data_IF_218697180006
#
_entry.id   IF_218697180006
#
_cell.length_a   1.000
_cell.length_b   1.000
_cell.length_c   1.000
_cell.angle_alpha   90.00
_cell.angle_beta   90.00
_cell.angle_gamma   90.00
#
_symmetry.space_group_name_H-M   'P 1'
#
loop_
_entity.id
_entity.type
_entity.pdbx_description
1 polymer ?
#
# COMPACT_ATOMS: atom_id res chain seq x y z
N UNK A 1 -0.27 -33.97 9.09
CA UNK A 1 -0.84 -32.90 8.96
C UNK A 1 -0.03 -31.34 10.15
N UNK A 2 0.69 -31.31 10.09
CA UNK A 2 1.48 -30.58 11.09
C UNK A 2 2.78 -29.75 11.04
N UNK A 3 3.06 -29.86 9.46
CA UNK A 3 3.99 -28.98 8.47
C UNK A 3 3.46 -27.89 7.60
N UNK A 4 2.32 -27.92 7.15
CA UNK A 4 1.94 -27.06 6.12
C UNK A 4 1.71 -25.66 7.28
N UNK A 5 1.10 -25.84 7.74
CA UNK A 5 0.88 -24.50 9.51
C UNK A 5 1.72 -23.83 9.98
N UNK A 6 2.77 -24.38 10.03
CA UNK A 6 4.24 -24.22 10.56
C UNK A 6 5.19 -23.23 8.98
N UNK A 7 4.94 -23.95 8.33
CA UNK A 7 5.82 -23.23 6.90
C UNK A 7 5.10 -22.30 6.44
N UNK A 8 3.31 -21.86 6.35
CA UNK A 8 2.89 -20.32 6.53
C UNK A 8 3.08 -19.44 7.68
N UNK A 9 3.53 -19.74 8.59
CA UNK A 9 3.75 -18.93 9.62
C UNK A 9 4.87 -18.34 9.99
N UNK A 10 6.09 -19.45 8.96
CA UNK A 10 7.69 -19.18 8.78
C UNK A 10 7.75 -17.86 7.61
N UNK A 11 7.00 -16.98 6.82
CA UNK A 11 6.88 -16.03 6.08
C UNK A 11 7.27 -15.09 6.91
N UNK A 12 8.28 -14.93 7.37
CA UNK A 12 8.76 -13.49 8.65
C UNK A 12 9.51 -12.22 8.28
N UNK A 13 10.02 -12.45 6.43
CA UNK A 13 10.02 -11.56 6.05
C UNK A 13 9.88 -12.20 4.16
N UNK A 14 8.84 -11.74 3.67
CA UNK A 14 8.32 -12.58 2.24
C UNK A 14 9.12 -11.72 1.33
N UNK A 15 9.68 -10.80 1.68
CA UNK A 15 10.04 -9.37 1.03
C UNK A 15 12.15 -10.05 0.79
N UNK A 16 12.80 -10.58 1.52
CA UNK A 16 13.98 -11.18 2.01
C UNK A 16 14.12 -11.93 2.39
N UNK A 17 15.47 -12.96 1.91
CA UNK A 17 16.54 -13.62 2.53
C UNK A 17 17.14 -12.55 3.73
N UNK A 18 17.36 -13.30 5.16
CA UNK A 18 18.03 -12.36 5.65
C UNK A 18 19.24 -13.68 6.74
N UNK A 19 19.43 -13.07 7.59
CA UNK A 19 20.92 -14.00 8.44
C UNK A 19 20.99 -12.81 9.66
N UNK A 20 20.55 -13.98 11.03
CA UNK A 20 20.90 -13.06 12.03
C UNK A 20 22.36 -13.46 12.79
N UNK A 21 22.29 -12.81 13.20
CA UNK A 21 24.31 -13.00 14.42
C UNK A 21 24.99 -13.46 13.47
N UNK A 22 25.34 -12.36 12.53
CA UNK A 22 26.20 -12.41 11.45
C UNK A 22 27.84 -12.24 11.66
N UNK A 23 28.11 -11.45 12.76
CA UNK A 23 29.30 -11.73 13.29
C UNK A 23 29.33 -13.02 14.04
N UNK A 24 28.85 -13.54 15.03
CA UNK A 24 29.22 -14.92 15.58
C UNK A 24 29.09 -15.76 14.28
N UNK A 25 28.39 -15.92 13.63
CA UNK A 25 28.68 -16.59 12.24
C UNK A 25 30.28 -16.69 11.51
N UNK A 26 30.34 -15.71 11.11
CA UNK A 26 31.86 -15.04 10.75
C UNK A 26 32.79 -15.57 11.71
N UNK A 27 32.78 -15.28 12.75
CA UNK A 27 33.41 -15.83 13.68
C UNK A 27 34.00 -17.64 13.75
N UNK A 28 32.58 -17.87 13.46
CA UNK A 28 32.23 -19.52 13.59
C UNK A 28 33.30 -20.08 12.42
N UNK A 29 32.54 -19.62 11.24
CA UNK A 29 33.25 -19.99 9.85
C UNK A 29 34.59 -19.87 9.58
N UNK A 30 35.29 -18.87 10.58
CA UNK A 30 36.45 -18.87 10.27
C UNK A 30 37.35 -19.95 11.24
N UNK A 31 36.68 -20.09 12.06
CA UNK A 31 37.67 -20.80 13.40
C UNK A 31 37.12 -22.40 13.57
N UNK A 32 36.13 -23.05 13.50
CA UNK A 32 35.39 -23.77 13.50
C UNK A 32 34.51 -24.71 12.23
N UNK A 33 35.76 -25.02 11.42
CA UNK A 33 35.07 -25.90 10.40
C UNK A 33 34.75 -27.68 10.60
N UNK A 34 34.99 -27.59 11.73
CA UNK A 34 34.04 -29.08 12.01
C UNK A 34 33.02 -29.44 12.64
N UNK A 35 31.91 -30.03 11.72
CA UNK A 35 30.52 -29.93 12.48
C UNK A 35 29.66 -29.63 11.43
N UNK A 36 28.48 -29.39 11.29
CA UNK A 36 27.41 -29.12 10.78
C UNK A 36 26.56 -27.31 11.32
N UNK A 37 26.19 -26.57 10.17
CA UNK A 37 25.54 -25.57 10.23
C UNK A 37 24.47 -25.59 9.59
N UNK A 38 23.43 -25.56 10.87
CA UNK A 38 21.96 -25.84 10.42
C UNK A 38 21.21 -24.23 10.13
N UNK A 39 20.37 -24.45 8.79
CA UNK A 39 19.93 -22.70 8.84
C UNK A 39 18.47 -23.12 8.47
N UNK A 40 17.70 -22.32 9.55
CA UNK A 40 16.03 -21.72 9.02
C UNK A 40 16.20 -20.57 8.11
N UNK A 41 14.38 -20.52 7.23
CA UNK A 41 13.86 -19.88 6.63
C UNK A 41 14.18 -18.07 6.90
N UNK A 42 13.67 -18.06 8.12
CA UNK A 42 13.79 -17.17 9.35
C UNK A 42 14.75 -16.34 9.05
N UNK A 43 16.11 -16.76 8.51
CA UNK A 43 17.16 -16.11 8.56
C UNK A 43 18.09 -17.35 10.16
N UNK A 44 17.60 -17.70 11.16
CA UNK A 44 18.65 -18.19 12.42
C UNK A 44 19.01 -19.42 11.88
N UNK A 45 20.38 -19.53 12.45
CA UNK A 45 21.04 -20.43 12.28
C UNK A 45 21.61 -20.97 13.59
N UNK A 46 22.03 -22.33 13.40
CA UNK A 46 22.58 -23.20 14.43
C UNK A 46 23.99 -24.02 14.39
N UNK A 47 25.25 -24.01 15.54
CA UNK A 47 26.37 -24.88 15.28
C UNK A 47 25.82 -26.45 15.55
N UNK A 48 26.18 -27.02 15.11
CA UNK A 48 26.34 -28.73 15.97
C UNK A 48 27.97 -29.19 15.73
N UNK A 49 28.41 -29.77 16.59
CA UNK A 49 29.40 -30.86 17.08
C UNK A 49 29.30 -32.39 16.09
N UNK A 50 29.59 -33.25 15.86
CA UNK A 50 29.44 -34.19 15.07
C UNK A 50 29.22 -35.49 16.11
N UNK A 51 28.83 -34.96 17.43
CA UNK A 51 29.13 -35.95 18.28
C UNK A 51 28.06 -35.75 19.40
N UNK A 52 26.80 -34.95 18.65
CA UNK A 52 25.35 -35.06 19.21
C UNK A 52 23.83 -34.85 18.76
N UNK A 53 23.26 -36.47 18.72
CA UNK A 53 21.89 -36.32 17.77
C UNK A 53 20.99 -35.56 18.53
N UNK A 54 20.25 -35.09 17.22
CA UNK A 54 18.94 -34.49 17.37
C UNK A 54 18.36 -34.19 18.57
N UNK A 55 17.78 -33.49 19.19
CA UNK A 55 16.49 -33.80 20.27
C UNK A 55 15.72 -34.22 20.02
N UNK A 56 14.49 -35.05 20.67
CA UNK A 56 13.31 -34.88 20.45
C UNK A 56 12.80 -33.67 20.27
N UNK A 57 11.42 -33.60 19.05
CA UNK A 57 11.03 -32.52 19.26
C UNK A 57 11.74 -31.20 18.58
N UNK A 58 13.17 -31.02 17.42
CA UNK A 58 13.62 -30.14 17.24
C UNK A 58 12.81 -29.71 15.96
N UNK A 59 13.18 -28.60 15.69
CA UNK A 59 12.27 -27.96 14.40
C UNK A 59 13.56 -28.48 13.20
N UNK A 60 13.19 -28.83 12.31
CA UNK A 60 13.91 -29.78 11.51
C UNK A 60 14.65 -28.45 10.57
N UNK A 61 15.90 -28.54 10.28
CA UNK A 61 16.62 -27.43 9.02
C UNK A 61 16.13 -26.95 7.82
N UNK A 62 16.12 -26.01 6.83
CA UNK A 62 15.76 -26.17 5.78
C UNK A 62 16.80 -26.55 4.87
N UNK A 63 18.21 -26.50 5.36
CA UNK A 63 19.60 -26.82 4.68
C UNK A 63 20.21 -26.72 5.30
N UNK A 64 21.25 -27.57 5.50
CA UNK A 64 22.45 -27.97 6.06
C UNK A 64 23.73 -27.69 5.64
N UNK A 65 24.99 -26.98 6.07
CA UNK A 65 26.02 -26.92 5.68
C UNK A 65 27.36 -27.72 6.65
N UNK A 66 27.93 -28.68 5.61
CA UNK A 66 28.84 -29.71 6.36
C UNK A 66 30.03 -29.09 6.04
N UNK A 67 31.18 -29.75 6.60
CA UNK A 67 32.64 -29.72 6.05
C UNK A 67 33.08 -29.61 4.95
N UNK A 68 32.58 -30.80 4.01
CA UNK A 68 32.39 -31.07 2.40
C UNK A 68 31.81 -29.87 1.92
N UNK A 69 31.09 -29.31 2.52
CA UNK A 69 30.32 -28.14 1.30
C UNK A 69 30.41 -26.74 1.85
N UNK A 70 31.68 -26.73 2.98
CA UNK A 70 32.17 -25.48 2.91
C UNK A 70 33.33 -25.36 2.88
N UNK A 71 34.24 -26.19 2.63
CA UNK A 71 35.81 -26.59 2.49
C UNK A 71 36.39 -25.28 3.53
N UNK A 72 37.75 -24.90 2.85
CA UNK A 72 38.55 -23.87 3.56
C UNK A 72 37.98 -22.43 3.25
N UNK A 73 37.45 -21.62 4.46
CA UNK A 73 37.53 -20.52 4.68
C UNK A 73 38.53 -19.72 5.57
N UNK A 74 38.57 -18.25 5.07
CA UNK A 74 39.33 -17.85 5.60
C UNK A 74 38.89 -16.39 5.85
N UNK A 75 39.84 -15.40 6.66
CA UNK A 75 39.34 -13.89 6.70
C UNK A 75 39.24 -13.17 4.90
N UNK A 76 39.81 -13.44 4.69
CA UNK A 76 40.10 -13.54 2.65
C UNK A 76 38.49 -13.66 1.57
N UNK A 77 38.01 -14.82 2.00
CA UNK A 77 36.39 -15.30 1.63
C UNK A 77 35.26 -15.45 2.33
N UNK A 78 35.40 -15.56 3.89
CA UNK A 78 34.33 -15.49 4.87
C UNK A 78 32.98 -14.56 4.41
N UNK A 79 33.42 -13.51 4.08
CA UNK A 79 32.40 -12.46 3.43
C UNK A 79 31.84 -12.74 2.21
N UNK A 80 32.35 -14.05 1.25
CA UNK A 80 31.86 -13.95 -0.12
C UNK A 80 30.70 -15.60 0.19
N UNK A 81 31.38 -15.64 1.12
CA UNK A 81 30.78 -17.65 2.30
C UNK A 81 29.44 -16.49 2.64
N UNK A 82 29.60 -16.00 3.68
CA UNK A 82 28.12 -15.05 3.81
C UNK A 82 27.03 -15.00 2.97
N UNK A 83 27.54 -14.46 2.37
CA UNK A 83 26.52 -13.74 0.73
C UNK A 83 25.94 -14.89 0.62
N UNK A 84 27.11 -15.96 -0.09
CA UNK A 84 26.04 -17.38 -0.79
C UNK A 84 25.34 -17.68 0.27
N UNK A 85 25.54 -18.16 1.75
CA UNK A 85 24.55 -18.30 2.81
C UNK A 85 23.01 -18.03 2.35
N UNK A 86 23.37 -16.21 2.01
CA UNK A 86 21.97 -15.80 1.89
C UNK A 86 21.43 -16.46 0.52
N UNK A 87 22.13 -16.29 -0.44
CA UNK A 87 22.12 -16.75 -2.42
C UNK A 87 21.05 -17.37 -2.01
N UNK A 88 21.66 -18.43 -1.15
CA UNK A 88 20.81 -20.12 -0.50
C UNK A 88 19.65 -20.19 -0.32
N UNK A 89 19.61 -19.01 1.10
CA UNK A 89 18.18 -18.90 1.28
C UNK A 89 17.24 -18.29 1.03
N UNK A 90 17.85 -17.63 -0.15
CA UNK A 90 16.45 -16.92 -1.13
C UNK A 90 16.50 -17.89 -2.28
N UNK A 91 17.22 -18.85 -2.92
CA UNK A 91 16.50 -19.86 -3.76
C UNK A 91 15.82 -20.82 -2.72
N UNK A 92 15.70 -20.91 -1.93
CA UNK A 92 15.60 -22.24 -0.57
C UNK A 92 14.23 -21.24 -0.31
N UNK A 93 13.58 -19.84 -0.45
CA UNK A 93 12.37 -19.40 -0.54
C UNK A 93 11.98 -19.59 -1.53
N UNK A 94 12.66 -19.52 -3.22
CA UNK A 94 11.59 -19.45 -4.57
C UNK A 94 11.56 -21.07 -4.55
N UNK A 95 12.43 -22.06 -4.03
CA UNK A 95 12.11 -23.49 -4.04
C UNK A 95 10.71 -24.00 -3.29
N UNK A 96 10.27 -23.21 -1.85
CA UNK A 96 9.55 -23.44 -1.23
C UNK A 96 8.34 -23.02 -2.00
N UNK A 97 7.89 -21.83 -2.38
CA UNK A 97 6.72 -21.05 -2.98
C UNK A 97 6.28 -22.14 -4.09
N UNK A 98 7.70 -22.26 -5.48
CA UNK A 98 6.98 -22.61 -6.38
C UNK A 98 6.99 -24.38 -6.73
N UNK A 99 7.89 -25.10 -5.74
CA UNK A 99 8.54 -26.32 -6.38
C UNK A 99 8.41 -27.60 -4.96
N UNK A 100 8.22 -26.63 -4.21
CA UNK A 100 8.24 -28.12 -3.09
C UNK A 100 7.19 -29.07 -2.94
N UNK A 101 6.10 -28.71 -3.77
CA UNK A 101 4.69 -29.35 -3.62
C UNK A 101 4.98 -30.19 -4.98
N UNK A 102 5.41 -30.39 -5.64
CA UNK A 102 6.51 -31.01 -6.90
C UNK A 102 7.03 -32.18 -6.12
N UNK A 103 7.58 -32.55 -5.06
CA UNK A 103 8.27 -33.70 -4.40
C UNK A 103 9.61 -33.92 -4.96
N UNK A 104 10.19 -33.11 -5.90
CA UNK A 104 11.48 -32.96 -5.53
C UNK A 104 12.51 -32.54 -4.93
N UNK A 105 13.57 -32.81 -4.04
CA UNK A 105 14.73 -32.34 -3.50
C UNK A 105 15.25 -30.84 -3.64
N UNK A 106 15.32 -30.21 -2.56
CA UNK A 106 15.92 -28.45 -2.71
C UNK A 106 17.22 -28.95 -3.50
N UNK A 107 18.31 -29.76 -3.43
CA UNK A 107 19.36 -30.30 -4.20
C UNK A 107 19.18 -30.88 -5.86
N UNK A 108 18.16 -31.53 -5.98
CA UNK A 108 17.44 -31.30 -7.17
C UNK A 108 17.18 -30.58 -7.60
N UNK A 109 16.18 -29.45 -7.06
CA UNK A 109 15.72 -28.32 -7.62
C UNK A 109 16.75 -27.87 -8.16
N UNK A 110 18.32 -26.99 -6.99
CA UNK A 110 19.21 -26.47 -7.55
C UNK A 110 19.99 -27.08 -8.73
N UNK A 111 20.22 -28.79 -8.88
CA UNK A 111 20.44 -29.24 -10.14
C UNK A 111 19.83 -29.33 -11.84
N UNK A 112 18.40 -29.05 -11.44
CA UNK A 112 17.42 -28.73 -12.43
C UNK A 112 17.23 -27.51 -13.07
N UNK A 113 17.18 -26.64 -12.57
CA UNK A 113 16.33 -25.34 -12.33
C UNK A 113 17.84 -24.24 -12.38
N UNK A 114 18.74 -24.47 -11.18
CA UNK A 114 19.77 -22.85 -11.65
C UNK A 114 20.86 -23.93 -12.40
N UNK A 115 21.36 -24.99 -12.55
CA UNK A 115 22.33 -25.86 -13.12
C UNK A 115 23.39 -25.82 -12.51
N UNK A 116 23.13 -25.92 -10.99
CA UNK A 116 24.34 -25.77 -10.15
C UNK A 116 24.02 -26.40 -8.77
N UNK A 117 24.63 -26.20 -7.84
CA UNK A 117 24.92 -27.08 -6.14
C UNK A 117 25.38 -26.39 -4.98
N UNK A 118 24.89 -26.50 -4.03
CA UNK A 118 25.29 -25.98 -2.77
C UNK A 118 27.11 -25.70 -2.81
N UNK A 119 28.05 -26.27 -2.79
CA UNK A 119 29.15 -26.16 -2.56
C UNK A 119 29.73 -25.36 -4.43
N UNK A 120 29.30 -25.50 -4.98
CA UNK A 120 29.50 -24.20 -6.43
C UNK A 120 28.40 -22.94 -6.01
N UNK A 121 28.10 -22.52 -5.70
CA UNK A 121 27.13 -21.65 -5.11
C UNK A 121 27.63 -20.82 -4.24
N UNK A 122 28.17 -22.00 -2.82
CA UNK A 122 29.39 -21.00 -1.78
C UNK A 122 30.12 -20.24 -2.36
N UNK A 123 30.97 -20.99 -3.35
CA UNK A 123 32.36 -20.75 -3.84
C UNK A 123 31.91 -19.58 -4.85
N UNK A 124 30.80 -19.58 -5.03
CA UNK A 124 30.83 -18.27 -6.30
C UNK A 124 31.31 -17.04 -5.59
N UNK A 125 31.78 -16.04 -6.82
CA UNK A 125 32.87 -14.46 -6.27
C UNK A 125 31.90 -13.73 -6.27
N UNK A 126 30.65 -13.89 -5.78
CA UNK A 126 29.48 -13.13 -5.78
C UNK A 126 29.67 -11.62 -5.13
N UNK A 127 30.76 -11.54 -4.15
CA UNK A 127 31.49 -10.58 -2.96
C UNK A 127 31.46 -9.35 -3.77
N UNK A 128 33.00 -10.24 -4.41
CA UNK A 128 34.14 -9.51 -5.24
C UNK A 128 33.42 -8.76 -6.80
N UNK A 129 31.77 -9.33 -7.18
CA UNK A 129 31.06 -8.63 -8.06
C UNK A 129 30.25 -7.17 -7.45
N UNK A 130 30.22 -7.03 -6.55
CA UNK A 130 29.45 -5.95 -5.97
C UNK A 130 30.16 -4.89 -5.87
N UNK A 131 29.63 -3.79 -6.74
CA UNK A 131 30.90 -2.59 -7.25
C UNK A 131 30.24 -1.13 -7.12
N UNK A 132 28.89 -1.77 -6.52
CA UNK A 132 27.91 -0.44 -5.94
C UNK A 132 27.37 -0.46 -4.83
N UNK A 133 27.74 0.65 -4.14
CA UNK A 133 26.45 0.19 -3.04
C UNK A 133 25.97 2.17 -2.55
N UNK A 134 24.67 1.74 -1.45
CA UNK A 134 23.86 3.16 -0.82
C UNK A 134 23.91 3.05 0.49
N UNK A 135 24.49 4.13 1.32
CA UNK A 135 23.84 4.18 2.73
C UNK A 135 22.80 4.74 3.12
N UNK A 136 22.10 3.87 3.31
CA UNK A 136 20.49 4.67 3.85
C UNK A 136 20.27 5.20 4.86
N UNK A 137 19.92 6.09 5.70
CA UNK A 137 20.44 6.59 6.79
C UNK A 137 19.10 7.67 6.89
N UNK A 138 18.29 7.19 7.79
CA UNK A 138 17.24 7.86 8.50
C UNK A 138 17.32 8.02 9.73
N UNK A 139 17.06 9.05 10.71
CA UNK A 139 17.05 9.08 12.31
C UNK A 139 16.42 10.15 12.87
N UNK A 140 15.79 9.84 14.01
CA UNK A 140 15.43 10.68 15.06
C UNK A 140 15.62 10.59 16.45
N UNK A 141 15.42 11.19 17.43
CA UNK A 141 15.62 10.50 18.68
C UNK A 141 15.20 9.05 19.40
N UNK A 142 14.08 8.64 18.57
CA UNK A 142 13.46 7.17 18.91
C UNK A 142 13.60 5.95 17.73
N UNK A 143 14.01 6.37 16.54
CA UNK A 143 14.19 5.51 15.45
C UNK A 143 15.59 5.44 14.82
N UNK A 144 16.22 4.94 14.68
CA UNK A 144 17.47 5.15 13.05
C UNK A 144 17.45 3.92 12.53
N UNK A 145 17.00 3.88 11.24
CA UNK A 145 17.04 2.97 9.97
C UNK A 145 18.67 3.55 9.34
N UNK A 146 19.24 2.24 9.37
CA UNK A 146 20.60 2.70 8.83
C UNK A 146 20.84 1.10 8.35
N UNK A 147 20.97 1.77 6.72
CA UNK A 147 21.26 -0.34 5.63
C UNK A 147 22.10 0.70 4.96
N UNK A 148 22.91 -0.70 4.75
CA UNK A 148 24.16 -0.43 3.32
C UNK A 148 23.77 -1.57 2.74
N UNK A 149 22.92 -0.91 1.28
CA UNK A 149 22.81 -1.49 0.24
C UNK A 149 23.93 -1.75 -0.58
N UNK A 150 23.94 -3.12 -1.19
CA UNK A 150 25.24 -3.07 -2.63
C UNK A 150 25.03 -4.04 -3.37
N UNK A 151 25.17 -3.90 -4.78
CA UNK A 151 24.83 -4.74 -5.83
C UNK A 151 25.93 -4.59 -6.72
N UNK A 152 25.91 -5.34 -8.13
CA UNK A 152 26.86 -6.10 -8.90
C UNK A 152 26.44 -4.77 -10.33
N UNK A 153 27.08 -4.69 -11.48
CA UNK A 153 26.79 -3.77 -12.38
C UNK A 153 25.06 -4.16 -13.17
N UNK A 154 25.04 -5.45 -13.02
CA UNK A 154 23.60 -6.04 -13.77
C UNK A 154 22.49 -5.46 -12.76
N UNK A 155 23.09 -4.92 -11.39
CA UNK A 155 21.54 -5.30 -10.38
C UNK A 155 20.82 -5.77 -9.80
N UNK A 156 21.24 -6.95 -10.52
CA UNK A 156 20.69 -8.70 -9.88
C UNK A 156 21.31 -9.33 -8.98
N UNK A 157 20.45 -9.10 -7.37
CA UNK A 157 20.70 -9.51 -6.00
C UNK A 157 21.62 -7.96 -5.38
N UNK A 158 20.92 -7.80 -4.16
CA UNK A 158 20.96 -6.77 -3.34
C UNK A 158 21.49 -7.44 -2.03
N UNK A 159 22.53 -7.22 -1.65
CA UNK A 159 23.34 -7.37 -0.48
C UNK A 159 23.18 -6.40 0.58
N UNK A 160 22.18 -6.47 1.83
CA UNK A 160 22.02 -5.33 2.58
C UNK A 160 22.70 -5.64 4.57
N UNK A 161 23.25 -4.40 4.71
CA UNK A 161 23.58 -4.63 5.73
C UNK A 161 22.97 -3.70 7.02
N UNK A 162 21.99 -4.64 7.55
CA UNK A 162 21.33 -3.88 8.83
C UNK A 162 21.84 -3.73 10.09
N UNK A 163 22.09 -2.19 10.74
CA UNK A 163 22.00 -1.66 11.63
C UNK A 163 24.08 -2.50 12.10
N UNK A 164 24.24 -3.28 11.30
CA UNK A 164 25.76 -4.20 11.55
C UNK A 164 25.49 -4.80 12.08
N UNK A 165 24.62 -5.83 12.00
CA UNK A 165 24.26 -6.93 13.29
C UNK A 165 23.53 -7.76 12.01
N UNK A 166 22.72 -7.74 11.42
CA UNK A 166 21.91 -8.86 10.09
C UNK A 166 21.96 -8.40 8.79
N UNK A 167 21.99 -9.18 8.16
CA UNK A 167 22.40 -9.30 7.14
C UNK A 167 21.34 -9.45 5.73
N UNK A 168 20.75 -9.04 4.94
CA UNK A 168 19.74 -9.32 4.10
C UNK A 168 20.13 -9.40 2.25
N UNK A 169 19.41 -10.48 1.73
CA UNK A 169 19.60 -10.67 0.43
C UNK A 169 18.26 -10.56 -0.70
N UNK A 170 18.39 -9.73 -1.26
CA UNK A 170 16.87 -9.30 -2.47
C UNK A 170 17.39 -8.90 -3.14
N UNK A 171 16.34 -8.93 -4.37
CA UNK A 171 15.65 -8.10 -5.39
C UNK A 171 15.27 -6.65 -5.11
N UNK A 172 15.72 -5.78 -6.29
CA UNK A 172 15.09 -4.37 -6.13
C UNK A 172 13.99 -4.10 -5.56
N UNK A 173 12.64 -4.41 -6.70
CA UNK A 173 11.33 -4.54 -6.35
C UNK A 173 11.12 -5.10 -4.64
N UNK A 174 11.47 -6.31 -3.87
CA UNK A 174 11.05 -6.74 -2.77
C UNK A 174 12.01 -5.84 -2.11
N UNK A 175 13.14 -5.49 -1.93
CA UNK A 175 13.68 -4.40 -1.15
C UNK A 175 12.72 -2.56 -1.19
N UNK A 176 12.06 -2.45 -2.56
CA UNK A 176 11.29 -1.18 -1.97
C UNK A 176 9.95 -1.61 -1.43
N UNK A 177 9.38 -3.06 -1.97
CA UNK A 177 8.36 -3.32 -0.74
C UNK A 177 8.88 -3.26 0.56
N UNK A 178 9.72 -3.86 0.76
CA UNK A 178 10.70 -3.82 2.41
C UNK A 178 10.77 -2.30 2.96
N UNK A 179 10.98 -1.54 2.47
CA UNK A 179 11.45 0.18 2.93
C UNK A 179 9.91 0.53 2.83
N UNK A 180 8.93 0.32 2.44
CA UNK A 180 7.55 1.33 2.24
C UNK A 180 6.46 0.16 3.37
N UNK A 181 7.23 -0.88 3.70
CA UNK A 181 6.54 -1.51 5.17
C UNK A 181 7.57 -1.26 6.42
N UNK A 182 8.71 -0.71 6.18
CA UNK A 182 9.00 -0.50 7.35
C UNK A 182 8.55 0.98 7.73
N UNK A 183 8.67 1.72 6.38
CA UNK A 183 7.66 3.02 6.51
C UNK A 183 6.50 3.60 7.74
N UNK A 184 5.77 2.08 7.29
CA UNK A 184 4.62 2.12 8.00
C UNK A 184 4.42 2.44 9.80
N UNK A 185 5.90 2.11 10.18
CA UNK A 185 6.52 2.00 11.37
C UNK A 185 6.78 3.58 11.90
N UNK A 186 6.70 4.41 11.29
CA UNK A 186 6.97 5.63 11.39
C UNK A 186 5.99 6.11 12.16
N UNK A 187 6.02 6.77 13.32
CA UNK A 187 4.92 7.53 14.00
C UNK A 187 5.27 9.42 13.80
N UNK A 188 6.09 9.85 13.10
CA UNK A 188 6.00 11.59 12.95
C UNK A 188 6.27 11.48 11.72
N UNK A 189 5.55 12.58 11.07
CA UNK A 189 5.35 13.48 9.17
C UNK A 189 6.63 13.41 9.03
N UNK A 190 7.87 14.16 9.49
CA UNK A 190 8.97 14.61 9.74
C UNK A 190 9.85 13.68 8.85
N UNK A 191 10.23 12.55 9.84
CA UNK A 191 11.22 11.42 9.94
C UNK A 191 10.11 10.41 8.33
N UNK A 192 8.89 10.78 8.85
CA UNK A 192 8.13 9.83 7.30
C UNK A 192 8.54 10.24 6.17
N UNK A 193 8.20 11.57 5.72
CA UNK A 193 8.69 12.36 4.91
C UNK A 193 10.42 12.09 4.36
N UNK A 194 11.40 12.23 5.11
CA UNK A 194 12.55 12.21 5.03
C UNK A 194 12.63 10.62 4.67
N UNK A 195 11.92 9.46 5.50
CA UNK A 195 12.32 8.41 4.84
C UNK A 195 12.31 8.12 3.52
N UNK A 196 10.80 8.64 3.30
CA UNK A 196 10.46 8.39 1.41
C UNK A 196 11.41 9.29 0.61
N UNK A 197 11.90 10.29 0.71
CA UNK A 197 12.66 11.17 -0.05
C UNK A 197 13.64 10.43 0.18
N UNK A 198 14.62 9.98 1.49
CA UNK A 198 15.88 8.88 0.85
C UNK A 198 15.72 7.94 0.33
N UNK A 199 14.34 6.96 0.29
CA UNK A 199 14.01 5.99 -0.53
C UNK A 199 13.74 6.14 -2.25
N UNK A 200 13.15 7.59 -2.17
CA UNK A 200 13.82 7.92 -3.84
C UNK A 200 15.32 8.09 -4.16
N UNK A 201 15.89 9.03 -3.39
CA UNK A 201 17.23 9.18 -3.54
C UNK A 201 17.83 7.64 -3.86
N UNK A 202 17.84 6.57 -3.30
CA UNK A 202 18.50 5.44 -3.10
C UNK A 202 17.92 4.61 -4.58
N UNK A 203 16.90 4.47 -5.13
CA UNK A 203 15.98 4.27 -5.67
C UNK A 203 16.47 4.88 -7.31
N UNK A 204 17.09 6.13 -7.43
CA UNK A 204 17.59 7.06 -8.66
C UNK A 204 19.25 6.48 -9.14
N UNK A 205 19.86 6.69 -7.53
CA UNK A 205 20.80 6.34 -7.05
C UNK A 205 21.32 4.68 -7.85
N UNK A 206 20.53 3.88 -7.84
CA UNK A 206 20.67 2.12 -8.08
C UNK A 206 20.21 2.60 -9.89
N UNK A 207 19.57 3.23 -9.98
CA UNK A 207 18.81 2.93 -11.56
C UNK A 207 20.49 3.66 -12.11
N UNK A 208 20.63 4.55 -11.85
CA UNK A 208 22.02 5.22 -12.64
C UNK A 208 23.24 4.10 -12.45
N UNK A 209 23.33 3.46 -12.09
CA UNK A 209 24.21 2.30 -11.80
C UNK A 209 24.34 1.33 -12.57
N UNK A 210 22.64 0.60 -13.00
CA UNK A 210 22.63 -0.46 -13.19
C UNK A 210 22.37 -0.18 -14.99
N UNK A 211 22.17 -1.05 -15.74
CA UNK A 211 21.30 -0.85 -16.94
C UNK A 211 20.25 -0.50 -17.56
N UNK A 212 19.19 -0.44 -16.21
CA UNK A 212 17.99 0.30 -16.24
C UNK A 212 18.12 1.58 -15.67
N UNK A 213 18.54 2.70 -16.72
CA UNK A 213 18.90 3.89 -16.16
C UNK A 213 17.72 4.92 -15.63
N UNK A 214 16.64 4.98 -16.73
CA UNK A 214 15.66 5.17 -16.71
C UNK A 214 14.84 4.73 -15.71
N UNK A 215 14.77 3.77 -14.53
CA UNK A 215 14.17 3.14 -14.18
C UNK A 215 13.02 3.93 -13.13
N UNK A 216 11.92 3.14 -12.83
CA UNK A 216 10.49 3.81 -12.13
C UNK A 216 10.92 4.20 -11.32
N UNK A 217 9.98 5.43 -10.58
CA UNK A 217 10.46 5.36 -8.53
C UNK A 217 9.30 5.20 -8.41
N UNK A 218 9.37 4.09 -7.12
CA UNK A 218 8.06 3.61 -6.42
C UNK A 218 7.65 4.83 -5.31
N UNK A 219 6.61 4.78 -4.62
CA UNK A 219 6.09 5.55 -3.65
C UNK A 219 5.18 4.68 -3.19
N UNK A 220 4.51 5.30 -2.31
CA UNK A 220 3.03 4.79 -2.19
C UNK A 220 1.70 5.90 -1.98
N UNK A 221 0.50 5.24 -2.19
CA UNK A 221 -0.22 6.38 -2.32
C UNK A 221 -0.53 7.40 -0.57
N UNK A 222 -0.56 6.62 -0.05
CA UNK A 222 -0.14 7.04 1.71
C UNK A 222 0.65 8.33 1.82
N UNK A 223 1.76 8.28 1.01
CA UNK A 223 2.22 9.45 0.74
C UNK A 223 2.03 10.44 0.37
N UNK A 224 1.23 10.42 -0.63
CA UNK A 224 0.26 11.41 -1.32
C UNK A 224 -0.64 11.98 -0.67
N UNK A 225 -1.29 11.15 0.26
CA UNK A 225 -2.49 11.52 0.93
C UNK A 225 -2.08 12.12 2.00
N UNK A 226 -1.04 12.15 2.49
CA UNK A 226 -0.16 12.67 3.63
C UNK A 226 0.32 14.21 3.70
N UNK A 227 0.12 14.53 1.96
CA UNK A 227 0.12 16.00 2.19
C UNK A 227 -0.61 16.57 2.14
N UNK A 228 -1.87 16.22 2.30
CA UNK A 228 -3.21 17.08 2.60
C UNK A 228 -3.02 17.05 4.63
N UNK A 229 -2.67 18.33 4.84
CA UNK A 229 -2.74 18.28 6.36
C UNK A 229 -3.51 17.56 7.46
N UNK A 230 -4.77 17.88 6.89
CA UNK A 230 -6.20 16.53 7.94
C UNK A 230 -5.48 15.15 7.62
N UNK A 231 -5.11 14.97 7.02
CA UNK A 231 -4.46 13.59 7.06
C UNK A 231 -3.23 13.14 8.08
N UNK A 232 -2.37 14.53 7.87
CA UNK A 232 -1.27 14.03 8.75
C UNK A 232 -1.65 14.10 10.10
N UNK A 233 -2.65 14.69 10.46
CA UNK A 233 -2.88 15.06 12.00
C UNK A 233 -3.93 13.90 12.41
N UNK A 234 -4.85 13.16 11.00
CA UNK A 234 -5.81 12.18 11.55
C UNK A 234 -4.24 10.52 11.55
N UNK A 235 -3.27 10.86 11.12
CA UNK A 235 -2.39 9.66 11.11
C UNK A 235 -1.57 9.79 12.07
N UNK A 236 -1.04 10.92 12.81
CA UNK A 236 0.21 11.05 13.45
C UNK A 236 -0.61 11.30 14.80
N UNK A 237 -1.79 11.87 15.55
CA UNK A 237 -2.35 12.04 16.49
C UNK A 237 -3.51 11.04 17.22
N UNK A 238 -2.60 9.51 18.13
CA UNK A 238 -3.74 9.19 18.45
C UNK A 238 -5.30 9.57 19.36
N UNK A 239 -5.35 10.66 19.24
CA UNK A 239 -6.02 11.64 19.53
C UNK A 239 -7.30 11.94 18.86
N UNK A 240 -7.17 11.90 17.63
CA UNK A 240 -8.34 11.83 16.34
C UNK A 240 -8.96 10.50 15.41
N UNK A 241 -9.89 10.16 16.05
CA UNK A 241 -10.49 9.37 15.23
C UNK A 241 -10.52 8.71 13.80
N UNK A 242 -9.49 8.03 13.45
CA UNK A 242 -9.40 7.13 12.01
C UNK A 242 -9.87 7.20 10.58
N UNK A 243 -11.06 7.55 10.82
CA UNK A 243 -11.97 6.58 10.38
C UNK A 243 -12.36 7.63 8.65
N UNK A 244 -12.29 8.50 8.49
CA UNK A 244 -11.91 9.18 7.10
C UNK A 244 -10.78 9.42 6.95
N UNK A 245 -10.26 9.29 5.62
CA UNK A 245 -9.33 9.78 4.78
C UNK A 245 -9.88 11.01 4.26
N UNK A 246 -9.31 11.80 4.03
CA UNK A 246 -9.55 12.95 2.80
C UNK A 246 -8.72 12.65 1.82
N UNK A 247 -9.33 12.34 1.00
CA UNK A 247 -8.77 11.72 -0.10
C UNK A 247 -8.35 13.64 -1.59
N UNK A 248 -8.52 14.76 -0.64
CA UNK A 248 -7.92 16.03 -1.60
C UNK A 248 -6.90 16.27 -1.18
N UNK A 249 -5.86 16.65 -2.34
CA UNK A 249 -4.61 16.90 -2.22
C UNK A 249 -4.56 17.76 -3.54
N UNK A 250 -4.14 18.76 -2.96
CA UNK A 250 -3.70 20.04 -3.67
C UNK A 250 -2.71 19.63 -4.81
N UNK A 251 -2.77 19.71 -5.93
CA UNK A 251 -1.69 19.98 -7.36
C UNK A 251 -0.45 20.57 -7.42
N UNK A 252 -0.44 21.56 -6.76
CA UNK A 252 0.82 22.36 -5.97
C UNK A 252 1.85 21.67 -5.58
N UNK A 253 0.70 20.85 -4.29
CA UNK A 253 1.85 20.39 -3.15
C UNK A 253 2.53 19.22 -3.76
N UNK A 254 1.81 18.68 -4.73
CA UNK A 254 2.42 17.20 -5.40
C UNK A 254 3.53 17.74 -6.20
N UNK A 255 3.32 18.48 -7.38
CA UNK A 255 4.09 19.09 -7.84
C UNK A 255 5.60 19.54 -7.27
N UNK A 256 5.61 20.24 -6.42
CA UNK A 256 6.73 20.70 -5.41
C UNK A 256 7.35 19.85 -5.17
N UNK A 257 6.42 18.59 -4.10
CA UNK A 257 6.89 17.58 -3.06
C UNK A 257 7.67 16.58 -3.98
N UNK A 258 7.09 16.09 -4.60
CA UNK A 258 7.77 15.16 -5.98
C UNK A 258 8.64 15.82 -6.75
N UNK A 259 9.18 17.44 -7.04
CA UNK A 259 9.44 18.05 -7.89
C UNK A 259 9.63 17.64 -9.30
N UNK A 260 8.22 17.50 -9.57
CA UNK A 260 7.57 16.68 -11.10
C UNK A 260 8.13 17.94 -12.09
N UNK A 261 8.23 17.61 -13.55
CA UNK A 261 8.35 18.85 -14.40
C UNK A 261 7.15 18.92 -15.09
N UNK A 262 5.97 19.09 -14.73
CA UNK A 262 4.97 19.52 -15.04
C UNK A 262 4.87 21.19 -15.93
N UNK A 263 4.72 21.09 -16.74
CA UNK A 263 4.35 22.74 -17.32
C UNK A 263 3.06 23.09 -17.34
N UNK A 264 2.18 23.37 -15.98
CA UNK A 264 1.06 24.08 -16.32
C UNK A 264 1.00 25.52 -16.75
N UNK A 265 0.14 25.77 -18.03
CA UNK A 265 -0.43 26.71 -18.92
C UNK A 265 -0.96 27.73 -18.05
N UNK A 266 -2.11 28.11 -17.15
CA UNK A 266 -2.59 28.44 -15.82
C UNK A 266 -2.44 28.00 -14.53
N UNK A 267 -1.98 29.69 -13.61
CA UNK A 267 -2.02 29.02 -12.35
C UNK A 267 -2.92 28.67 -11.42
N UNK A 268 -4.71 28.78 -12.37
CA UNK A 268 -5.52 28.17 -11.69
C UNK A 268 -5.33 26.90 -11.52
N UNK A 269 -4.96 25.98 -12.38
CA UNK A 269 -4.82 24.60 -12.31
C UNK A 269 -3.93 24.27 -11.38
N UNK A 270 -3.03 24.88 -10.82
CA UNK A 270 -2.48 24.57 -9.66
C UNK A 270 -3.37 24.34 -8.37
N UNK A 271 -4.53 25.63 -8.01
CA UNK A 271 -5.68 25.74 -7.15
C UNK A 271 -6.57 24.14 -7.39
N UNK A 272 -6.37 22.74 -8.48
CA UNK A 272 -7.07 21.90 -8.53
C UNK A 272 -6.77 20.63 -7.37
N UNK A 273 -7.85 20.23 -7.14
CA UNK A 273 -6.79 19.00 -6.41
C UNK A 273 -7.43 17.55 -6.68
N UNK A 274 -6.77 16.68 -6.68
CA UNK A 274 -6.72 15.30 -7.35
C UNK A 274 -7.21 14.68 -6.03
N UNK A 275 -8.10 13.37 -6.66
CA UNK A 275 -8.63 12.60 -6.21
C UNK A 275 -7.87 11.45 -5.48
N UNK A 276 -7.22 11.36 -4.44
CA UNK A 276 -6.00 10.12 -4.25
C UNK A 276 -6.98 8.59 -4.25
N UNK A 277 -7.89 8.70 -4.25
CA UNK A 277 -8.86 7.23 -4.69
C UNK A 277 -8.62 6.69 -6.11
N UNK A 278 -8.11 7.79 -6.65
CA UNK A 278 -7.86 7.63 -7.95
C UNK A 278 -6.73 6.83 -8.66
N UNK A 279 -5.55 6.94 -7.19
CA UNK A 279 -4.33 6.12 -7.21
C UNK A 279 -4.70 4.26 -6.94
N UNK A 280 -5.30 4.46 -5.96
CA UNK A 280 -5.92 3.07 -5.79
C UNK A 280 -6.80 2.71 -6.35
N UNK A 281 -7.74 3.18 -7.57
CA UNK A 281 -8.11 2.17 -8.47
C UNK A 281 -7.89 2.32 -9.68
N UNK A 282 -6.93 2.82 -10.23
CA UNK A 282 -6.20 3.06 -11.78
C UNK A 282 -5.15 2.39 -11.29
N UNK A 283 -3.99 2.19 -10.58
CA UNK A 283 -3.31 1.46 -9.91
C UNK A 283 -2.65 1.00 -8.85
N UNK A 284 -3.15 0.65 -7.34
CA UNK A 284 -3.33 0.43 -6.44
C UNK A 284 -3.62 -0.64 -6.07
N UNK A 285 -4.22 -0.87 -6.61
CA UNK A 285 -5.48 -1.82 -6.00
C UNK A 285 -4.61 -3.61 -6.37
N UNK A 286 -4.20 -3.61 -6.74
CA UNK A 286 -3.61 -5.21 -6.92
C UNK A 286 -2.23 -5.11 -6.58
N UNK A 287 -1.22 -3.88 -5.62
CA UNK A 287 -0.22 -4.18 -4.63
C UNK A 287 -0.80 -4.05 -3.50
N UNK A 288 0.18 -4.85 -2.98
CA UNK A 288 0.61 -5.28 -1.48
C UNK A 288 0.24 -4.00 -0.47
N UNK A 289 0.94 -3.21 -0.58
CA UNK A 289 0.97 -2.16 0.04
C UNK A 289 0.24 -0.97 -0.53
N UNK A 290 -0.56 -1.39 -1.57
CA UNK A 290 -1.24 0.29 -2.37
C UNK A 290 0.22 1.19 -3.03
N UNK A 291 1.14 0.17 -3.57
CA UNK A 291 2.71 1.26 -3.52
C UNK A 291 2.08 1.52 -5.15
N UNK A 292 2.49 2.66 -5.44
CA UNK A 292 2.71 3.32 -6.93
C UNK A 292 3.73 3.71 -7.13
N UNK A 293 3.86 4.48 -8.50
CA UNK A 293 5.26 4.96 -8.82
C UNK A 293 4.38 6.34 -9.16
N UNK A 294 6.07 7.07 -9.15
CA UNK A 294 6.12 8.38 -9.36
C UNK A 294 5.20 9.15 -10.69
N UNK A 295 5.67 8.37 -11.75
CA UNK A 295 4.87 8.28 -12.85
C UNK A 295 3.84 8.57 -13.02
N UNK A 296 2.77 7.74 -11.82
CA UNK A 296 1.83 7.34 -12.01
C UNK A 296 1.04 8.73 -11.12
N UNK A 297 2.09 8.79 -10.17
CA UNK A 297 1.28 10.44 -9.47
C UNK A 297 1.31 11.26 -10.39
N UNK A 298 2.22 11.37 -11.52
CA UNK A 298 2.24 12.57 -12.48
C UNK A 298 1.00 12.12 -13.54
N UNK A 299 1.01 10.87 -13.77
CA UNK A 299 -0.29 11.09 -14.77
C UNK A 299 -1.50 11.23 -14.02
N UNK A 300 -2.15 11.00 -12.82
CA UNK A 300 -3.26 11.17 -12.01
C UNK A 300 -3.38 13.25 -12.15
N UNK A 301 -2.24 13.35 -11.51
CA UNK A 301 -2.25 15.34 -11.75
C UNK A 301 -2.47 15.42 -13.01
N UNK A 302 -1.92 14.54 -14.70
CA UNK A 302 -2.21 15.66 -15.79
C UNK A 302 -3.83 15.01 -16.07
N UNK A 303 -4.58 14.01 -15.45
CA UNK A 303 -5.43 13.67 -16.10
C UNK A 303 -6.67 14.69 -15.21
N UNK A 304 -6.10 15.17 -14.24
CA UNK A 304 -7.40 16.35 -13.39
C UNK A 304 -6.79 17.68 -13.84
N UNK A 305 -5.75 18.19 -14.23
CA UNK A 305 -5.60 19.35 -15.27
C UNK A 305 -6.39 19.22 -16.67
N UNK A 306 -6.16 18.35 -17.01
CA UNK A 306 -6.93 17.92 -18.28
C UNK A 306 -8.66 17.73 -18.07
N UNK A 307 -9.53 17.61 -17.29
CA UNK A 307 -10.54 17.44 -16.89
C UNK A 307 -10.80 16.08 -16.95
N UNK A 308 -9.74 14.93 -17.15
CA UNK A 308 -10.56 13.12 -17.52
C UNK A 308 -10.76 13.35 -15.89
N UNK A 309 -10.34 13.29 -14.59
CA UNK A 309 -10.66 13.25 -13.81
C UNK A 309 -11.38 13.93 -12.73
N UNK A 310 -12.53 13.69 -12.21
CA UNK A 310 -13.21 15.31 -11.68
C UNK A 310 -12.50 14.97 -9.86
N UNK A 311 -12.29 16.72 -9.74
CA UNK A 311 -11.68 17.18 -8.36
C UNK A 311 -12.41 16.15 -7.39
N UNK A 312 -12.25 15.76 -6.39
CA UNK A 312 -12.71 14.98 -4.98
C UNK A 312 -14.08 15.40 -4.60
N UNK A 313 -14.94 14.71 -4.32
CA UNK A 313 -16.68 15.52 -4.20
C UNK A 313 -16.37 16.45 -2.72
N UNK A 314 -15.63 16.29 -1.84
CA UNK A 314 -15.38 17.46 -1.13
C UNK A 314 -14.50 18.71 -1.23
N UNK A 315 -14.18 19.09 -2.14
CA UNK A 315 -14.29 19.90 -3.04
C UNK A 315 -15.08 20.55 -3.98
N UNK A 316 -15.33 19.79 -4.84
CA UNK A 316 -16.36 20.08 -5.73
C UNK A 316 -17.58 20.22 -5.99
N UNK A 317 -18.01 20.11 -4.36
CA UNK A 317 -19.42 20.01 -4.15
C UNK A 317 -19.49 21.77 -3.42
N UNK A 318 -18.44 22.55 -3.43
CA UNK A 318 -18.63 23.68 -3.40
C UNK A 318 -18.76 25.20 -4.63
N UNK A 319 -18.07 23.70 -5.69
CA UNK A 319 -17.72 25.14 -7.12
C UNK A 319 -19.16 24.25 -7.93
N UNK A 320 -20.11 23.28 -7.74
CA UNK A 320 -21.01 23.15 -8.57
C UNK A 320 -21.92 23.86 -8.57
N UNK A 321 -22.49 24.23 -10.00
CA UNK A 321 -23.17 25.25 -10.39
C UNK A 321 -25.03 24.68 -10.57
N UNK A 322 -25.55 23.40 -9.45
CA UNK A 322 -26.52 23.27 -8.94
C UNK A 322 -27.41 23.74 -10.00
N UNK A 323 -27.71 23.78 -11.07
CA UNK A 323 -28.75 23.67 -11.99
C UNK A 323 -29.94 23.74 -12.13
N UNK A 324 -30.08 22.45 -11.34
CA UNK A 324 -31.86 22.13 -11.25
C UNK A 324 -31.96 22.29 -9.89
N UNK A 325 -33.47 22.20 -9.61
CA UNK A 325 -33.98 22.74 -8.19
C UNK A 325 -35.03 21.68 -8.41
N UNK A 326 -36.13 21.34 -7.13
CA UNK A 326 -36.81 20.96 -7.15
C UNK A 326 -37.48 21.37 -5.74
N UNK A 327 -38.41 22.70 -5.40
CA UNK A 327 -39.08 22.41 -3.65
C UNK A 327 -40.39 21.86 -3.34
N UNK A 328 -40.15 21.42 -2.60
CA UNK A 328 -41.44 20.50 -2.30
C UNK A 328 -41.67 20.89 -0.82
N UNK A 329 -43.09 20.50 -0.05
CA UNK A 329 -43.60 20.72 1.36
C UNK A 329 -44.34 20.40 1.86
N UNK A 330 -43.52 19.62 2.85
CA UNK A 330 -44.15 18.33 3.79
C UNK A 330 -45.17 18.63 5.01
N UNK A 331 -45.95 18.33 5.18
CA UNK A 331 -46.77 18.58 6.45
C UNK A 331 -46.17 17.82 7.61
N UNK A 332 -46.01 17.99 8.81
CA UNK A 332 -45.43 17.77 10.09
C UNK A 332 -46.05 17.47 11.36
N UNK A 333 -47.68 18.31 10.25
CA UNK A 333 -49.16 18.18 11.87
C UNK A 333 -49.51 19.49 12.25
N UNK A 334 -48.02 20.14 12.32
CA UNK A 334 -47.90 21.34 13.11
C UNK A 334 -47.75 22.82 12.14
N UNK A 335 -46.95 22.67 11.28
CA UNK A 335 -46.46 23.39 10.49
C UNK A 335 -46.29 22.47 8.87
N UNK A 336 -45.98 23.48 8.20
CA UNK A 336 -45.49 23.20 6.40
C UNK A 336 -44.03 23.67 6.58
N UNK A 337 -43.89 22.63 6.33
CA UNK A 337 -41.80 22.76 5.99
C UNK A 337 -41.35 22.47 4.71
N UNK A 338 -40.87 23.76 4.62
CA UNK A 338 -40.47 23.84 3.13
C UNK A 338 -38.98 23.22 2.64
N UNK A 339 -39.22 22.13 1.95
CA UNK A 339 -37.62 21.89 1.70
C UNK A 339 -37.31 22.10 -0.44
N UNK A 340 -36.24 21.95 -0.03
CA UNK A 340 -35.33 22.50 -1.34
C UNK A 340 -34.50 21.52 -1.55
N UNK A 341 -34.13 20.88 -2.56
CA UNK A 341 -33.29 19.98 -3.28
C UNK A 341 -32.80 20.53 -4.72
N UNK A 342 -31.45 20.62 -4.47
CA UNK A 342 -30.65 21.47 -5.94
C UNK A 342 -29.60 20.41 -6.42
N UNK A 343 -29.47 20.36 -7.78
CA UNK A 343 -28.19 19.16 -8.36
C UNK A 343 -27.55 19.44 -9.67
N UNK A 344 -27.04 18.78 -10.14
CA UNK A 344 -26.09 18.51 -11.15
C UNK A 344 -26.19 17.58 -11.26
N UNK A 345 -26.53 16.63 -12.49
CA UNK A 345 -26.24 15.54 -12.47
C UNK A 345 -25.12 14.78 -13.68
N UNK A 346 -24.84 15.32 -14.38
CA UNK A 346 -23.56 15.40 -15.02
C UNK A 346 -22.37 15.46 -14.22
N UNK A 347 -22.30 16.56 -13.15
CA UNK A 347 -21.06 17.03 -12.61
C UNK A 347 -21.28 16.01 -10.74
N UNK A 348 -22.35 15.39 -11.04
CA UNK A 348 -22.69 14.54 -9.73
C UNK A 348 -22.93 15.07 -8.49
N UNK A 349 -23.69 16.16 -8.63
CA UNK A 349 -23.40 17.23 -7.64
C UNK A 349 -24.90 16.94 -6.78
N UNK A 350 -25.00 16.88 -5.47
CA UNK A 350 -26.38 17.13 -5.16
C UNK A 350 -26.84 17.88 -3.37
N UNK A 351 -27.06 18.34 -3.25
CA UNK A 351 -27.33 19.04 -2.03
C UNK A 351 -29.23 19.24 -1.68
N UNK A 352 -29.21 19.18 -0.57
CA UNK A 352 -30.75 19.33 0.49
C UNK A 352 -30.35 20.54 1.59
N UNK A 353 -31.76 21.27 1.82
CA UNK A 353 -31.93 22.06 2.75
C UNK A 353 -33.14 22.04 3.25
N UNK A 354 -33.29 21.76 4.49
CA UNK A 354 -34.76 21.86 5.63
C UNK A 354 -35.16 23.09 5.71
N UNK A 355 -35.80 23.51 5.66
CA UNK A 355 -35.84 25.49 6.11
C UNK A 355 -34.97 26.69 5.55
N UNK A 356 -34.14 26.98 6.49
CA UNK A 356 -33.19 28.31 6.55
C UNK A 356 -31.72 27.12 6.99
N UNK A 357 -31.92 25.61 7.66
CA UNK A 357 -30.74 25.36 7.31
C UNK A 357 -29.98 25.31 6.70
N UNK A 358 -28.70 25.34 6.67
CA UNK A 358 -27.18 25.10 5.68
C UNK A 358 -27.62 23.94 4.84
N UNK A 359 -27.03 23.91 3.71
CA UNK A 359 -27.16 22.52 2.83
C UNK A 359 -26.26 21.45 3.46
N UNK A 360 -27.13 20.33 3.42
CA UNK A 360 -26.33 18.88 2.94
C UNK A 360 -25.67 19.03 1.67
N UNK A 361 -24.29 17.86 1.88
CA UNK A 361 -24.52 17.99 0.29
C UNK A 361 -23.73 16.00 -0.18
N UNK A 362 -24.34 15.95 -1.07
CA UNK A 362 -24.36 14.21 -1.33
C UNK A 362 -23.63 14.24 -2.92
N UNK A 363 -22.75 12.93 -2.85
CA UNK A 363 -22.24 12.78 -4.35
C UNK A 363 -22.93 11.82 -5.48
N UNK A 364 -24.44 11.37 -4.66
CA UNK A 364 -25.35 10.69 -5.43
C UNK A 364 -26.31 10.89 -5.37
N UNK A 365 -27.95 10.65 -5.84
CA UNK A 365 -28.81 11.00 -6.19
C UNK A 365 -29.47 9.57 -4.80
N UNK A 366 -29.14 8.81 -4.96
CA UNK A 366 -29.55 7.63 -3.68
C UNK A 366 -29.36 7.88 -2.39
N UNK A 367 -27.97 8.78 -2.38
CA UNK A 367 -27.50 9.52 -0.97
C UNK A 367 -28.61 10.59 -0.34
N UNK A 368 -29.01 11.50 -1.54
CA UNK A 368 -29.79 12.39 -1.10
C UNK A 368 -30.96 12.15 -0.74
N UNK A 369 -31.36 10.39 -1.49
CA UNK A 369 -33.20 10.36 -1.29
C UNK A 369 -32.97 9.59 0.17
N UNK A 370 -32.04 8.83 0.29
CA UNK A 370 -31.96 8.37 1.90
C UNK A 370 -31.83 9.70 2.93
N UNK A 371 -30.83 10.30 2.37
CA UNK A 371 -30.63 11.33 3.52
C UNK A 371 -32.65 12.29 4.39
N UNK A 372 -32.97 12.53 2.82
CA UNK A 372 -34.19 13.06 2.63
C UNK A 372 -35.39 12.46 3.69
N UNK A 373 -35.46 11.04 3.10
CA UNK A 373 -36.08 10.02 3.80
C UNK A 373 -35.94 9.94 5.36
N UNK A 374 -34.39 9.53 5.97
CA UNK A 374 -34.16 9.51 7.34
C UNK A 374 -34.22 11.08 7.86
N UNK A 375 -34.07 11.89 7.49
CA UNK A 375 -34.20 13.49 8.10
C UNK A 375 -35.56 13.69 8.81
N UNK A 376 -36.84 12.91 8.05
CA UNK A 376 -37.90 12.63 8.71
C UNK A 376 -38.54 11.64 9.47
N UNK A 377 -37.72 10.49 9.76
CA UNK A 377 -38.03 9.13 10.91
C UNK A 377 -38.71 9.61 11.85
N UNK A 378 -38.03 10.64 12.40
CA UNK A 378 -38.39 10.55 13.88
C UNK A 378 -39.68 11.62 14.10
N UNK A 379 -39.99 12.39 13.08
CA UNK A 379 -40.95 13.07 13.09
C UNK A 379 -42.25 12.30 13.24
N UNK A 380 -42.82 12.85 14.36
CA UNK A 380 -44.19 12.10 15.18
C UNK A 380 -45.76 12.62 14.30
N UNK A 381 -45.06 13.31 13.57
CA UNK A 381 -46.60 13.72 12.72
C UNK A 381 -46.62 13.74 11.14
N UNK A 382 -45.54 13.02 10.63
CA UNK A 382 -45.90 13.49 9.34
C UNK A 382 -46.32 12.34 7.91
N UNK A 383 -46.78 13.00 7.22
CA UNK A 383 -47.83 12.21 6.24
C UNK A 383 -46.53 11.48 5.15
N UNK A 384 -46.10 10.46 5.63
CA UNK A 384 -45.36 9.61 5.07
C UNK A 384 -45.57 9.26 3.58
N UNK A 385 -46.75 8.89 3.25
CA UNK A 385 -47.16 8.68 1.89
C UNK A 385 -46.97 10.06 1.15
N UNK A 386 -47.11 11.58 1.52
CA UNK A 386 -46.92 13.04 0.82
C UNK A 386 -45.24 12.66 0.53
N UNK A 387 -44.47 12.50 2.03
CA UNK A 387 -42.97 12.71 1.38
C UNK A 387 -42.47 11.74 0.68
N UNK A 388 -43.29 10.01 0.54
CA UNK A 388 -42.69 9.01 -0.54
C UNK A 388 -43.06 9.82 -1.83
N UNK A 389 -44.26 10.34 -2.20
CA UNK A 389 -44.67 10.95 -3.67
C UNK A 389 -43.87 12.39 -4.08
N UNK A 390 -43.60 12.96 -2.78
CA UNK A 390 -42.48 14.05 -2.92
C UNK A 390 -40.69 13.80 -3.56
N UNK A 391 -40.94 12.36 -2.93
CA UNK A 391 -39.26 11.87 -3.01
C UNK A 391 -39.02 11.18 -4.20
N UNK A 392 -40.43 10.40 -4.97
CA UNK A 392 -40.56 9.99 -6.21
C UNK A 392 -40.93 11.07 -7.39
N UNK A 393 -41.22 12.31 -7.25
CA UNK A 393 -41.01 13.36 -7.89
C UNK A 393 -39.88 13.93 -8.02
N UNK A 394 -39.54 14.37 -7.26
CA UNK A 394 -37.65 14.43 -7.23
C UNK A 394 -37.08 13.08 -8.16
N UNK A 395 -36.83 12.17 -7.57
CA UNK A 395 -36.48 10.91 -8.28
C UNK A 395 -36.57 11.33 -9.83
N UNK A 396 -37.74 11.71 -10.35
CA UNK A 396 -38.85 11.76 -11.49
C UNK A 396 -37.75 12.97 -12.33
N UNK A 397 -37.61 13.11 -11.73
CA UNK A 397 -37.07 15.05 -11.97
C UNK A 397 -35.92 15.26 -12.33
N UNK A 398 -34.82 14.31 -11.42
CA UNK A 398 -33.35 13.90 -11.50
C UNK A 398 -33.25 13.22 -12.81
N UNK A 399 -34.02 11.98 -12.85
CA UNK A 399 -34.27 11.30 -13.78
C UNK A 399 -34.40 11.82 -15.50
N UNK A 400 -35.00 12.89 -15.56
CA UNK A 400 -35.07 13.52 -16.59
C UNK A 400 -34.13 14.81 -16.90
N UNK A 401 -33.60 14.58 -16.07
CA UNK A 401 -32.17 16.06 -16.31
C UNK A 401 -30.85 14.91 -16.18
N UNK A 402 -31.09 13.12 -16.28
CA UNK A 402 -29.75 12.80 -16.55
C UNK A 402 -29.94 12.68 -18.49
N UNK A 403 -28.27 12.91 -19.13
CA UNK A 403 -28.65 13.04 -20.18
C UNK A 403 -28.15 11.71 -21.40
N UNK A 404 -28.22 10.82 -19.90
CA UNK A 404 -28.19 9.61 -20.77
C UNK A 404 -29.66 8.87 -20.35
N UNK A 405 -29.85 7.88 -20.50
CA UNK A 405 -31.22 6.97 -20.63
C UNK A 405 -30.60 5.73 -19.31
N UNK A 406 -31.09 6.38 -18.36
CA UNK A 406 -30.77 6.18 -17.02
C UNK A 406 -32.79 6.07 -16.09
N UNK A 407 -32.71 4.86 -16.26
CA UNK A 407 -33.69 4.37 -15.24
C UNK A 407 -33.98 4.63 -13.69
N UNK A 408 -34.34 5.70 -13.30
CA UNK A 408 -34.19 5.03 -12.07
C UNK A 408 -35.36 4.27 -10.92
N UNK A 409 -35.99 3.52 -11.59
CA UNK A 409 -37.41 3.26 -11.35
C UNK A 409 -36.88 2.23 -10.10
N UNK A 410 -36.14 1.74 -9.87
CA UNK A 410 -35.47 0.68 -8.78
C UNK A 410 -35.58 1.22 -7.59
N UNK A 411 -35.40 2.40 -8.00
CA UNK A 411 -34.82 3.43 -6.32
C UNK A 411 -36.71 3.47 -6.33
N UNK A 412 -37.27 4.42 -7.14
CA UNK A 412 -38.89 4.33 -6.51
C UNK A 412 -39.61 3.06 -6.45
N UNK A 413 -38.85 2.03 -6.46
CA UNK A 413 -39.78 0.94 -6.33
C UNK A 413 -39.06 0.58 -4.83
N UNK A 414 -37.67 0.63 -4.47
CA UNK A 414 -37.51 0.83 -3.08
C UNK A 414 -38.13 1.31 -1.99
N UNK A 415 -38.21 2.62 -2.21
CA UNK A 415 -39.15 3.44 -1.42
C UNK A 415 -40.10 3.82 -1.24
N UNK A 416 -41.05 2.65 -2.00
CA UNK A 416 -42.67 2.27 -1.80
C UNK A 416 -42.91 1.05 -1.60
N UNK A 417 -41.79 0.27 -1.17
CA UNK A 417 -41.52 -1.25 -0.81
C UNK A 417 -41.85 -0.86 0.78
N UNK A 418 -42.71 -0.88 1.44
CA UNK A 418 -42.36 -1.26 2.95
C UNK A 418 -41.11 -1.54 3.93
N UNK A 419 -40.44 -2.95 3.34
CA UNK A 419 -39.27 -3.51 3.48
C UNK A 419 -38.01 -2.56 3.15
N UNK A 420 -38.23 -2.24 1.44
CA UNK A 420 -37.58 -1.61 1.10
C UNK A 420 -37.36 0.04 2.14
N UNK A 421 -38.52 0.52 2.19
CA UNK A 421 -38.29 1.74 3.00
C UNK A 421 -37.57 1.60 4.64
N UNK A 422 -37.79 0.43 5.36
CA UNK A 422 -37.74 0.35 6.72
C UNK A 422 -35.90 -0.33 6.87
N UNK A 423 -35.58 -0.46 5.52
CA UNK A 423 -34.01 -0.95 5.62
C UNK A 423 -33.37 0.30 5.42
N UNK A 424 -34.08 1.43 4.42
CA UNK A 424 -33.61 2.95 4.41
C UNK A 424 -33.16 3.26 5.63
N UNK A 425 -34.40 3.30 6.31
CA UNK A 425 -35.04 4.52 7.33
C UNK A 425 -33.86 3.90 8.71
N UNK A 426 -33.67 2.60 8.97
CA UNK A 426 -32.76 1.56 10.31
C UNK A 426 -31.56 1.08 10.21
N UNK A 427 -31.17 0.77 8.89
CA UNK A 427 -29.86 0.35 8.39
C UNK A 427 -28.73 1.48 8.36
N UNK A 428 -27.62 1.02 9.68
CA UNK A 428 -26.35 2.27 9.74
C UNK A 428 -25.48 1.78 8.09
N UNK A 429 -26.20 2.86 7.24
CA UNK A 429 -25.51 3.21 5.89
C UNK A 429 -24.02 4.13 6.28
N UNK A 430 -23.08 3.90 6.52
CA UNK A 430 -21.72 4.87 6.53
C UNK A 430 -22.18 6.05 5.66
N UNK A 431 -22.23 6.88 5.72
CA UNK A 431 -22.60 8.16 5.45
C UNK A 431 -20.95 8.69 5.38
#
# INVERSE_FOLDING_TARGET
>A
MTNQEEILDMKNNEWMATLERVEELRTLLIKIQSGDILFWINGEWHYRSNEYNFPKGFITPHFILNSESLGNIDEKNVENVILNILRLLNLYNTYVIFHYDSGISFEDYLRKEENSDISTILHDRAHNSLCHSYSFYVHNDKIAFNYISSWNENGKGIHIVFNNSKYGFTYFYDLTMFLLEESWGIADYGTYTQFCKEMRKFQRHYYKTTSNTEGVLFTSFTEVELLNPENRVKRFDSKVGSYMVNTAVRIADIIDYFNLDIKVTDEKLMEKYIDTHYLYTQFGYYEFFNNITVPEVEAIVMDTIEDIFPEPFSVRKHKCTYINSYNFKINNGTNQMECLAEWHYLEECYRFRRGENAYTYFQSYDLLIHHILRAFRNEKSINWEQLIEECVHLIKAIEKSSTVDTSLEYLINDIKDPKGLEHILYNDFPF
#
